data_IF_541344304503
#
_entry.id   IF_541344304503
#
_cell.length_a   1.000
_cell.length_b   1.000
_cell.length_c   1.000
_cell.angle_alpha   90.00
_cell.angle_beta   90.00
_cell.angle_gamma   90.00
#
_symmetry.space_group_name_H-M   'P 1'
#
loop_
_entity.id
_entity.type
_entity.pdbx_description
1 polymer ?
#
# COMPACT_ATOMS: atom_id res chain seq x y z
N UNK A 1 12.54 -29.81 25.65
CA UNK A 1 11.55 -29.02 24.96
C UNK A 1 10.63 -28.49 26.26
N UNK A 2 10.47 -27.63 26.05
CA UNK A 2 9.45 -26.80 26.93
C UNK A 2 8.10 -26.78 26.23
N UNK A 3 7.04 -26.57 27.03
CA UNK A 3 5.68 -26.21 26.15
C UNK A 3 5.74 -24.88 27.00
N UNK A 4 4.83 -23.56 25.66
CA UNK A 4 4.22 -22.51 26.22
C UNK A 4 2.99 -22.59 25.97
N UNK A 5 2.47 -21.97 26.62
CA UNK A 5 0.76 -21.66 25.90
C UNK A 5 0.83 -20.43 26.34
N UNK A 6 -0.35 -20.05 25.36
CA UNK A 6 -0.50 -18.84 24.80
C UNK A 6 -2.12 -18.69 24.24
N UNK A 7 -2.72 -17.27 24.76
CA UNK A 7 -4.03 -17.71 24.34
C UNK A 7 -4.27 -15.72 23.41
N UNK A 8 -5.38 -15.77 22.29
CA UNK A 8 -5.61 -14.81 21.42
C UNK A 8 -6.49 -13.70 22.31
N UNK A 9 -5.87 -12.16 22.46
CA UNK A 9 -6.68 -11.58 22.64
C UNK A 9 -7.48 -10.91 22.21
N UNK A 10 -8.89 -10.96 22.43
CA UNK A 10 -9.80 -10.58 21.17
C UNK A 10 -10.78 -9.19 21.93
N UNK A 11 -11.02 -8.93 20.82
CA UNK A 11 -12.10 -7.50 21.08
C UNK A 11 -13.18 -7.67 20.06
N UNK A 12 -14.38 -7.51 21.05
CA UNK A 12 -15.89 -7.11 20.16
C UNK A 12 -16.60 -6.15 20.78
N UNK A 13 -16.23 -5.00 20.05
CA UNK A 13 -17.11 -4.06 20.77
C UNK A 13 -18.34 -3.85 20.88
N UNK A 14 -19.18 -4.10 19.61
CA UNK A 14 -20.45 -4.59 20.06
C UNK A 14 -21.23 -5.90 19.75
N UNK A 15 -21.65 -6.79 20.90
CA UNK A 15 -22.08 -7.98 21.26
C UNK A 15 -22.71 -8.21 20.05
N UNK A 16 -23.88 -7.26 19.62
CA UNK A 16 -25.12 -7.59 18.87
C UNK A 16 -24.53 -7.99 17.34
N UNK A 17 -23.68 -6.71 17.13
CA UNK A 17 -22.68 -7.31 15.74
C UNK A 17 -21.89 -8.34 15.66
N UNK A 18 -21.75 -8.92 16.97
CA UNK A 18 -20.15 -9.82 17.10
C UNK A 18 -19.60 -9.76 15.69
N UNK A 19 -19.22 -8.65 15.85
CA UNK A 19 -17.34 -8.72 15.01
C UNK A 19 -16.47 -9.05 16.01
N UNK A 20 -15.92 -9.87 15.48
CA UNK A 20 -14.30 -10.36 16.64
C UNK A 20 -13.05 -9.99 16.09
N UNK A 21 -12.13 -9.50 16.58
CA UNK A 21 -10.89 -9.36 15.62
C UNK A 21 -9.79 -9.67 17.18
N UNK A 22 -8.75 -10.16 16.50
CA UNK A 22 -7.79 -10.22 17.52
C UNK A 22 -6.56 -9.28 17.54
N UNK A 23 -6.78 -8.90 18.69
CA UNK A 23 -5.67 -7.39 18.71
C UNK A 23 -4.66 -7.93 19.54
N UNK A 24 -4.10 -9.20 19.95
CA UNK A 24 -2.31 -9.55 20.94
C UNK A 24 -2.76 -10.96 20.83
N UNK A 25 -2.14 -11.28 21.54
CA UNK A 25 -1.21 -12.48 22.28
C UNK A 25 -1.19 -11.84 23.74
N UNK A 26 -1.61 -12.99 24.64
CA UNK A 26 -0.98 -13.53 26.31
C UNK A 26 -0.55 -14.77 25.82
N UNK A 27 1.02 -14.65 26.27
CA UNK A 27 2.12 -15.84 26.47
C UNK A 27 2.16 -15.95 27.53
N UNK A 28 2.70 -17.42 28.08
CA UNK A 28 2.73 -17.93 29.82
C UNK A 28 3.89 -18.83 29.75
N UNK A 29 5.26 -17.69 29.88
CA UNK A 29 6.59 -18.01 29.64
C UNK A 29 6.33 -18.62 31.50
N UNK A 30 8.04 -19.24 31.36
CA UNK A 30 7.67 -20.33 32.53
C UNK A 30 7.87 -19.42 34.19
N UNK A 31 8.15 -18.15 33.60
CA UNK A 31 8.73 -17.22 34.83
C UNK A 31 8.06 -16.05 34.71
N UNK A 32 6.90 -15.85 33.58
CA UNK A 32 6.80 -14.27 33.15
C UNK A 32 5.21 -14.59 32.61
N UNK A 33 4.30 -13.85 32.30
CA UNK A 33 3.48 -13.31 31.54
C UNK A 33 3.77 -12.77 30.62
N UNK A 34 3.57 -12.46 29.63
CA UNK A 34 4.17 -11.41 28.44
C UNK A 34 2.62 -11.12 27.52
N UNK A 35 2.65 -10.11 27.36
CA UNK A 35 1.39 -9.25 26.23
C UNK A 35 2.04 -8.34 25.39
N UNK A 36 1.31 -8.99 24.66
CA UNK A 36 1.46 -8.46 22.84
C UNK A 36 0.58 -7.53 22.45
N UNK A 37 0.46 -6.70 22.16
CA UNK A 37 -1.01 -6.00 21.26
C UNK A 37 -0.36 -5.72 20.04
N UNK A 38 -1.25 -5.34 19.27
CA UNK A 38 -1.14 -5.12 17.89
C UNK A 38 -0.68 -3.55 17.80
N UNK A 39 0.14 -3.35 17.69
CA UNK A 39 0.39 -1.49 17.61
C UNK A 39 -0.48 -0.54 16.24
N UNK A 40 -0.83 -1.30 15.21
CA UNK A 40 -1.68 -0.79 14.69
C UNK A 40 -3.25 -0.37 15.33
N UNK A 41 -3.41 0.85 15.79
CA UNK A 41 -4.85 0.87 15.90
C UNK A 41 -5.78 1.35 14.75
N UNK A 42 -5.02 1.29 13.81
CA UNK A 42 -5.96 1.10 12.27
C UNK A 42 -7.57 0.01 12.90
N UNK A 43 -6.83 -1.29 13.01
CA UNK A 43 -7.81 -2.54 13.33
C UNK A 43 -8.85 -2.66 14.06
N UNK A 44 -8.41 -1.92 15.19
CA UNK A 44 -9.60 -1.26 16.22
C UNK A 44 -10.36 -0.65 15.32
N UNK A 45 -10.32 0.73 14.83
CA UNK A 45 -10.95 1.47 14.53
C UNK A 45 -11.96 1.09 13.09
N UNK A 46 -11.66 -0.06 12.11
CA UNK A 46 -11.93 -0.39 11.50
C UNK A 46 -13.91 -1.43 12.34
N UNK A 47 -14.04 -1.55 14.11
CA UNK A 47 -14.76 -1.94 13.82
C UNK A 47 -14.88 -1.22 15.39
N UNK A 48 -14.73 -0.37 16.19
CA UNK A 48 -14.68 0.70 17.13
C UNK A 48 -13.93 2.31 16.64
N UNK A 49 -14.31 3.03 16.06
CA UNK A 49 -14.25 4.29 16.23
C UNK A 49 -13.96 4.94 17.88
N UNK A 50 -14.23 4.32 19.09
CA UNK A 50 -14.25 5.60 19.70
C UNK A 50 -13.07 4.89 20.79
N UNK A 51 -12.35 3.31 20.83
CA UNK A 51 -11.37 3.54 21.52
C UNK A 51 -9.63 4.22 20.67
N UNK A 52 -9.57 4.45 22.07
CA UNK A 52 -8.04 5.31 22.02
C UNK A 52 -6.74 4.23 22.32
N UNK A 53 -5.27 4.67 22.01
CA UNK A 53 -4.28 3.95 22.20
C UNK A 53 -4.19 3.91 23.88
N UNK A 54 -4.50 4.52 24.47
CA UNK A 54 -4.43 4.36 26.03
C UNK A 54 -5.40 3.26 26.49
N UNK A 55 -6.63 2.90 26.18
CA UNK A 55 -7.24 1.89 26.41
C UNK A 55 -6.77 1.04 26.00
N UNK A 56 -5.92 0.62 25.00
CA UNK A 56 -4.80 -0.68 24.58
C UNK A 56 -3.91 -1.14 25.67
N UNK A 57 -3.22 0.03 26.34
CA UNK A 57 -2.11 0.36 27.27
C UNK A 57 -2.74 -0.30 28.66
N UNK A 58 -4.01 0.54 28.87
CA UNK A 58 -4.61 0.21 30.03
C UNK A 58 -4.81 -1.37 30.14
N UNK A 59 -5.44 -1.79 28.93
CA UNK A 59 -5.52 -3.25 28.60
C UNK A 59 -4.32 -4.17 28.96
N UNK A 60 -3.26 -3.84 28.63
CA UNK A 60 -1.68 -4.51 28.72
C UNK A 60 -1.49 -4.91 29.91
N UNK A 61 -1.82 -3.57 31.03
CA UNK A 61 -1.27 -3.58 32.36
C UNK A 61 -2.22 -4.70 33.08
N UNK A 62 -3.43 -4.29 32.55
CA UNK A 62 -4.64 -5.13 33.42
C UNK A 62 -4.53 -6.94 33.28
N UNK A 63 -4.04 -7.29 32.01
CA UNK A 63 -4.10 -8.34 31.67
C UNK A 63 -3.02 -8.84 32.21
N UNK A 64 -1.63 -8.18 32.04
CA UNK A 64 -0.24 -8.67 33.23
C UNK A 64 -0.90 -8.80 34.41
N UNK A 65 -1.44 -7.86 35.01
CA UNK A 65 -2.10 -8.04 36.78
C UNK A 65 -2.44 -9.39 36.72
N UNK A 66 -3.36 -9.78 35.98
CA UNK A 66 -4.92 -10.49 36.07
C UNK A 66 -4.17 -11.97 35.72
N UNK A 67 -3.66 -11.89 34.73
CA UNK A 67 -2.55 -13.22 35.02
C UNK A 67 -1.62 -14.06 35.32
N UNK A 68 -0.60 -12.82 35.59
CA UNK A 68 0.81 -12.73 36.13
C UNK A 68 0.84 -13.86 37.18
N UNK A 69 -0.49 -13.91 38.36
CA UNK A 69 -0.46 -14.67 39.65
C UNK A 69 -0.90 -16.52 39.44
N UNK A 70 -0.62 -16.78 37.81
CA UNK A 70 -1.12 -18.09 37.90
C UNK A 70 -0.69 -19.09 38.12
N UNK A 71 -1.15 -20.21 38.77
CA UNK A 71 -0.57 -21.80 39.21
C UNK A 71 0.43 -21.93 38.07
N UNK A 72 1.39 -22.48 38.20
CA UNK A 72 2.43 -23.67 37.20
C UNK A 72 2.25 -24.67 37.39
N UNK A 73 1.63 -25.23 38.32
CA UNK A 73 1.12 -26.56 38.14
C UNK A 73 0.30 -26.86 37.11
N UNK A 74 0.49 -27.12 36.14
CA UNK A 74 -0.52 -28.02 34.86
C UNK A 74 -1.97 -28.08 35.07
N UNK A 75 -2.56 -28.78 35.80
CA UNK A 75 -3.73 -28.93 36.27
C UNK A 75 -4.56 -27.74 36.78
N UNK A 76 -4.27 -26.86 37.66
CA UNK A 76 -4.15 -25.95 38.29
C UNK A 76 -4.20 -24.35 37.40
N UNK A 77 -2.95 -24.73 36.23
CA UNK A 77 -3.19 -23.69 35.12
C UNK A 77 -4.25 -23.38 34.65
N UNK A 78 -4.80 -24.45 33.86
CA UNK A 78 -5.71 -24.44 33.35
C UNK A 78 -7.17 -23.85 33.84
N UNK A 79 -7.36 -24.62 35.20
CA UNK A 79 -8.68 -24.37 35.55
C UNK A 79 -8.71 -23.10 36.09
N UNK A 80 -7.38 -22.11 36.85
CA UNK A 80 -7.43 -20.74 37.15
C UNK A 80 -7.69 -19.89 35.33
N UNK A 81 -7.07 -20.60 34.75
CA UNK A 81 -7.05 -19.81 33.51
C UNK A 81 -8.65 -19.44 32.61
N UNK A 82 -8.64 -20.59 32.73
CA UNK A 82 -10.18 -20.97 32.31
C UNK A 82 -11.60 -20.10 33.54
N UNK A 83 -11.14 -19.83 34.79
CA UNK A 83 -12.19 -19.17 34.97
C UNK A 83 -11.66 -17.44 35.74
N UNK A 84 -10.35 -17.46 34.93
CA UNK A 84 -10.02 -15.56 34.65
C UNK A 84 -10.47 -15.18 33.68
N UNK A 85 -10.29 -16.29 32.45
CA UNK A 85 -10.81 -15.80 31.07
C UNK A 85 -12.39 -15.06 31.27
N UNK A 86 -13.27 -15.88 32.29
CA UNK A 86 -14.69 -15.64 32.09
C UNK A 86 -14.77 -14.53 32.39
N UNK A 87 -13.85 -14.04 33.81
CA UNK A 87 -14.04 -12.79 34.46
C UNK A 87 -13.64 -11.59 33.68
N UNK A 88 -13.07 -11.54 31.93
CA UNK A 88 -12.60 -10.75 31.22
C UNK A 88 -13.66 -9.75 31.38
N UNK A 89 -13.54 -7.83 31.94
CA UNK A 89 -14.65 -7.46 31.89
C UNK A 89 -14.99 -6.30 30.11
N UNK A 90 -16.30 -6.78 30.06
CA UNK A 90 -16.59 -6.00 28.64
C UNK A 90 -15.95 -5.82 27.02
N UNK A 91 -15.89 -5.69 26.53
CA UNK A 91 -15.14 -5.66 24.91
C UNK A 91 -14.26 -6.86 24.87
N UNK A 92 -13.28 -7.20 25.95
CA UNK A 92 -12.26 -8.03 26.14
C UNK A 92 -12.37 -9.47 26.38
N UNK A 93 -12.19 -9.94 25.33
CA UNK A 93 -12.12 -11.45 25.59
C UNK A 93 -10.87 -12.62 25.52
N UNK A 94 -10.39 -13.33 25.54
CA UNK A 94 -9.40 -14.65 25.48
C UNK A 94 -10.03 -15.62 25.10
N UNK A 95 -9.35 -16.17 23.75
CA UNK A 95 -9.89 -17.48 22.78
C UNK A 95 -9.05 -18.80 23.85
N UNK A 96 -9.56 -19.88 23.81
CA UNK A 96 -8.82 -20.73 24.34
C UNK A 96 -7.71 -20.77 24.56
N UNK A 97 -6.67 -21.88 25.21
CA UNK A 97 -5.36 -22.29 25.07
C UNK A 97 -5.23 -22.56 24.02
N UNK A 98 -3.90 -22.12 22.97
CA UNK A 98 -3.10 -22.78 22.43
C UNK A 98 -1.74 -22.92 22.93
N UNK A 99 -0.68 -24.18 22.07
CA UNK A 99 0.74 -23.81 22.91
C UNK A 99 1.31 -24.06 21.26
N UNK A 100 2.90 -23.84 21.90
CA UNK A 100 3.96 -24.34 20.62
C UNK A 100 5.08 -24.91 21.81
N UNK A 101 5.69 -25.62 21.08
CA UNK A 101 7.34 -26.13 22.02
C UNK A 101 8.44 -25.18 21.27
N UNK A 102 9.14 -25.01 22.35
CA UNK A 102 10.92 -24.26 22.14
C UNK A 102 11.87 -25.29 22.84
N UNK A 103 12.55 -25.32 22.17
CA UNK A 103 13.87 -25.62 22.57
C UNK A 103 14.72 -24.59 23.62
N UNK A 104 14.57 -23.01 23.20
CA UNK A 104 15.42 -22.36 24.17
C UNK A 104 14.96 -20.63 23.90
N UNK A 105 14.77 -19.79 24.96
CA UNK A 105 14.15 -18.73 25.20
C UNK A 105 14.38 -17.45 23.52
N UNK A 106 15.49 -18.10 22.59
CA UNK A 106 15.55 -16.82 21.58
C UNK A 106 14.20 -17.68 20.53
N UNK A 107 14.24 -18.99 20.66
CA UNK A 107 12.97 -19.39 19.99
C UNK A 107 11.45 -19.04 20.01
N UNK A 108 11.23 -19.09 21.24
CA UNK A 108 10.12 -18.45 22.08
C UNK A 108 9.94 -17.08 21.26
N UNK A 109 10.75 -16.13 21.31
CA UNK A 109 10.44 -15.17 21.01
C UNK A 109 10.10 -14.42 18.98
N UNK A 110 10.48 -15.89 18.12
CA UNK A 110 10.43 -16.02 17.01
C UNK A 110 9.52 -16.75 16.53
N UNK A 111 8.88 -17.60 17.53
CA UNK A 111 7.50 -18.22 17.44
C UNK A 111 6.16 -17.54 17.82
N UNK A 112 6.20 -16.41 18.90
CA UNK A 112 5.41 -15.32 19.32
C UNK A 112 5.24 -14.12 17.87
N UNK A 113 6.31 -13.66 17.09
CA UNK A 113 6.66 -12.98 16.23
C UNK A 113 5.74 -13.62 15.21
N UNK A 114 6.10 -14.82 15.10
CA UNK A 114 5.18 -15.39 13.79
C UNK A 114 3.73 -15.73 14.44
N UNK A 115 3.45 -15.89 15.46
CA UNK A 115 2.00 -16.18 16.08
C UNK A 115 1.38 -14.93 15.84
N UNK A 116 1.93 -13.19 16.27
CA UNK A 116 1.74 -12.19 15.77
C UNK A 116 1.37 -11.89 14.42
N UNK A 117 2.11 -12.44 13.76
CA UNK A 117 2.12 -12.19 12.18
C UNK A 117 1.28 -13.11 11.58
N UNK A 118 0.78 -13.93 11.99
CA UNK A 118 -0.46 -14.81 11.06
C UNK A 118 -2.04 -14.41 11.63
N UNK A 119 -2.10 -14.43 13.25
CA UNK A 119 -3.16 -14.19 13.68
C UNK A 119 -3.38 -12.52 14.16
N UNK A 120 -2.59 -11.86 14.49
CA UNK A 120 -2.97 -10.55 14.82
C UNK A 120 -2.71 -9.29 13.96
N UNK A 121 -1.79 -9.45 13.76
CA UNK A 121 -1.59 -8.58 12.67
C UNK A 121 -1.97 -8.63 11.41
N UNK A 122 -2.87 -7.40 10.65
CA UNK A 122 -4.02 -8.06 9.47
C UNK A 122 -2.70 -8.33 8.42
N UNK A 123 -3.04 -8.82 7.28
CA UNK A 123 -2.36 -8.94 6.46
C UNK A 123 -2.33 -7.51 6.02
N UNK A 124 -0.76 -7.26 5.48
CA UNK A 124 -0.55 -5.69 4.60
C UNK A 124 -1.67 -5.54 3.60
N UNK A 125 -2.53 -5.11 3.61
CA UNK A 125 -3.50 -4.50 2.46
C UNK A 125 -2.99 -5.11 1.28
N UNK A 126 -2.67 -5.81 0.46
CA UNK A 126 -2.54 -5.79 -1.08
C UNK A 126 -2.91 -4.40 -1.83
N UNK A 127 -1.83 -3.27 -1.12
CA UNK A 127 -2.60 -1.83 -1.91
C UNK A 127 -1.75 -2.28 -3.10
N UNK A 128 -2.42 -1.58 -4.09
CA UNK A 128 -2.70 -2.02 -5.46
C UNK A 128 -1.60 -0.77 -5.95
N UNK A 129 -0.47 -0.51 -5.13
CA UNK A 129 0.76 0.32 -5.22
C UNK A 129 1.27 -0.31 -6.94
N UNK A 130 1.00 -1.98 -7.20
CA UNK A 130 1.37 -2.05 -8.09
C UNK A 130 0.72 -2.33 -9.40
N UNK A 131 -0.41 -1.65 -9.35
CA UNK A 131 -0.82 -0.91 -11.19
C UNK A 131 -0.54 0.41 -11.39
N UNK A 132 -0.18 1.73 -10.88
CA UNK A 132 0.27 2.65 -11.66
C UNK A 132 1.78 2.37 -11.53
N UNK A 133 2.30 1.99 -10.50
CA UNK A 133 3.81 1.72 -10.56
C UNK A 133 4.30 0.25 -12.16
N UNK A 134 3.38 -0.46 -12.15
CA UNK A 134 3.20 -1.36 -13.25
C UNK A 134 3.34 -0.70 -14.93
N UNK A 135 2.99 0.49 -14.79
CA UNK A 135 2.45 1.48 -16.18
C UNK A 135 3.74 2.40 -16.06
N UNK A 136 4.71 2.55 -15.23
CA UNK A 136 5.83 3.34 -15.31
C UNK A 136 6.74 2.32 -15.65
N UNK A 137 6.85 1.36 -14.37
CA UNK A 137 7.53 0.00 -15.13
C UNK A 137 7.76 -0.31 -16.41
N UNK A 138 6.74 -1.11 -16.82
CA UNK A 138 6.04 -0.94 -18.09
C UNK A 138 7.24 -0.76 -18.96
N UNK A 139 6.65 0.91 -18.89
CA UNK A 139 7.18 2.11 -19.70
C UNK A 139 8.54 2.34 -20.17
N UNK A 140 9.48 2.40 -18.59
CA UNK A 140 10.70 2.34 -18.19
C UNK A 140 11.40 0.90 -19.38
N UNK A 141 10.77 -0.01 -18.84
CA UNK A 141 11.37 -1.54 -19.22
C UNK A 141 11.12 -1.14 -21.41
N UNK A 142 10.36 -0.48 -21.72
CA UNK A 142 9.85 -0.80 -23.10
C UNK A 142 11.35 0.47 -23.55
N UNK A 143 11.21 1.72 -22.64
CA UNK A 143 12.28 2.54 -23.10
C UNK A 143 13.49 2.12 -23.12
N UNK A 144 13.59 0.88 -22.22
CA UNK A 144 15.31 0.78 -22.27
C UNK A 144 15.68 -0.04 -23.38
N UNK A 145 14.18 -0.94 -23.92
CA UNK A 145 14.32 -1.91 -24.90
C UNK A 145 14.98 -1.27 -26.46
N UNK A 146 14.72 -0.18 -26.37
CA UNK A 146 14.69 1.12 -27.82
C UNK A 146 15.71 1.89 -27.28
N UNK A 147 16.78 1.87 -25.90
CA UNK A 147 17.64 2.80 -26.37
C UNK A 147 17.39 3.99 -25.84
N UNK A 148 16.44 4.77 -25.29
CA UNK A 148 15.60 5.88 -24.91
C UNK A 148 15.92 6.40 -23.73
N UNK A 149 15.93 5.51 -22.70
CA UNK A 149 15.75 5.45 -21.33
C UNK A 149 17.19 6.08 -20.26
N UNK A 150 17.33 7.32 -19.89
CA UNK A 150 18.40 7.18 -18.70
C UNK A 150 17.66 7.46 -17.51
N UNK A 151 18.35 6.59 -16.65
CA UNK A 151 18.21 6.93 -14.68
C UNK A 151 18.70 8.36 -14.48
N UNK A 152 19.28 9.18 -15.53
CA UNK A 152 20.05 10.39 -14.99
C UNK A 152 18.95 11.50 -15.14
N UNK A 153 18.13 12.94 -14.62
CA UNK A 153 17.44 13.42 -14.88
C UNK A 153 18.27 14.43 -15.92
N UNK A 154 19.83 14.65 -15.88
CA UNK A 154 20.71 15.80 -16.79
C UNK A 154 20.67 15.18 -17.96
N UNK A 155 20.82 13.77 -18.35
CA UNK A 155 20.58 13.14 -19.78
C UNK A 155 19.27 13.56 -20.59
N UNK A 156 18.42 14.28 -20.08
CA UNK A 156 17.22 14.84 -21.06
C UNK A 156 17.74 15.73 -21.99
N UNK A 157 18.66 16.33 -21.77
CA UNK A 157 19.98 16.91 -22.87
C UNK A 157 20.81 16.50 -23.65
N UNK A 158 20.63 15.04 -23.71
CA UNK A 158 21.35 14.17 -24.26
C UNK A 158 19.95 13.47 -25.45
N UNK A 159 18.82 14.02 -25.47
CA UNK A 159 17.34 13.67 -25.88
C UNK A 159 17.18 12.37 -25.03
N UNK A 160 17.51 11.90 -23.95
CA UNK A 160 17.00 10.65 -22.98
C UNK A 160 15.57 10.99 -22.36
N UNK A 161 14.71 9.74 -22.56
CA UNK A 161 13.49 9.72 -21.64
C UNK A 161 13.83 9.66 -20.24
N UNK A 162 13.87 10.70 -18.99
CA UNK A 162 14.06 10.56 -17.93
C UNK A 162 12.63 10.31 -17.22
N UNK A 163 12.75 10.03 -16.12
CA UNK A 163 11.72 9.60 -14.73
C UNK A 163 11.98 10.39 -13.88
N UNK A 164 11.01 10.99 -13.56
CA UNK A 164 10.32 12.29 -12.49
C UNK A 164 11.01 13.56 -12.70
N UNK A 165 10.91 13.92 -13.53
CA UNK A 165 11.58 15.48 -14.15
C UNK A 165 10.79 16.97 -13.42
N UNK A 166 11.69 17.71 -12.97
CA UNK A 166 11.00 18.47 -12.17
C UNK A 166 10.03 19.57 -13.11
N UNK A 167 8.71 19.84 -13.22
CA UNK A 167 8.07 20.95 -13.56
C UNK A 167 8.13 21.88 -12.61
N UNK A 168 8.27 21.80 -11.63
CA UNK A 168 7.98 23.24 -10.73
C UNK A 168 8.72 22.72 -9.09
N UNK A 169 9.87 23.05 -9.16
CA UNK A 169 10.31 22.67 -7.79
C UNK A 169 9.52 23.33 -6.09
N UNK A 170 9.38 24.90 -6.68
CA UNK A 170 8.32 25.13 -5.62
C UNK A 170 6.75 24.38 -5.29
N UNK A 171 6.47 24.09 -5.90
CA UNK A 171 5.24 23.23 -6.17
C UNK A 171 5.26 21.67 -5.71
N UNK A 172 6.90 21.70 -5.85
CA UNK A 172 7.04 19.94 -5.75
C UNK A 172 6.16 18.73 -6.45
N UNK A 173 6.15 19.39 -7.76
CA UNK A 173 5.70 18.82 -9.35
C UNK A 173 6.42 18.15 -10.20
N UNK A 174 6.61 17.25 -10.11
CA UNK A 174 7.06 15.85 -10.86
C UNK A 174 6.53 15.64 -11.99
N UNK A 175 6.60 15.73 -13.52
CA UNK A 175 6.13 14.90 -14.73
C UNK A 175 6.85 13.11 -14.56
N UNK A 176 5.87 11.99 -14.87
CA UNK A 176 6.18 10.88 -14.29
C UNK A 176 6.85 10.84 -15.45
N UNK A 177 7.60 11.08 -17.04
CA UNK A 177 8.19 10.97 -17.85
C UNK A 177 8.93 12.49 -18.83
N UNK A 178 9.52 12.73 -18.96
CA UNK A 178 10.49 13.89 -19.74
C UNK A 178 11.30 13.83 -21.28
N UNK A 179 11.28 13.98 -21.90
CA UNK A 179 12.19 13.98 -22.99
C UNK A 179 12.74 15.63 -23.70
N UNK A 180 13.80 16.26 -23.96
CA UNK A 180 14.20 17.11 -24.96
C UNK A 180 14.11 16.82 -25.85
N UNK A 181 13.89 17.29 -26.86
CA UNK A 181 14.94 17.15 -28.07
C UNK A 181 14.08 18.77 -29.17
N UNK A 182 14.52 19.53 -29.02
CA UNK A 182 14.32 21.17 -29.10
C UNK A 182 13.05 22.03 -28.60
N UNK A 183 12.09 21.14 -28.13
CA UNK A 183 10.64 21.04 -27.52
C UNK A 183 10.74 20.41 -26.52
N UNK A 184 9.99 20.49 -25.36
CA UNK A 184 9.68 19.08 -24.41
C UNK A 184 8.70 17.93 -24.24
N UNK A 185 9.02 17.24 -24.31
CA UNK A 185 7.74 16.14 -24.42
C UNK A 185 7.56 15.51 -22.85
N UNK A 186 6.71 15.89 -22.75
CA UNK A 186 6.48 15.43 -20.98
C UNK A 186 5.06 14.49 -21.19
N UNK A 187 5.20 13.48 -20.42
CA UNK A 187 4.32 12.26 -20.47
C UNK A 187 3.80 11.90 -18.79
N UNK A 188 2.52 12.17 -18.46
CA UNK A 188 2.11 11.58 -17.75
C UNK A 188 1.16 10.29 -17.77
N UNK A 189 1.57 9.40 -16.94
CA UNK A 189 0.74 8.04 -16.94
C UNK A 189 -0.52 7.99 -15.45
N UNK A 190 -1.68 6.62 -16.14
CA UNK A 190 -2.64 6.74 -15.29
C UNK A 190 -2.93 4.88 -15.63
N UNK A 191 -3.05 4.57 -14.43
CA UNK A 191 -4.11 3.15 -14.41
C UNK A 191 -5.41 3.47 -13.89
N UNK A 192 -6.08 2.79 -15.01
CA UNK A 192 -7.53 3.34 -15.05
C UNK A 192 -8.34 1.94 -14.21
N UNK A 193 -7.67 1.47 -14.28
CA UNK A 193 -8.11 -0.13 -13.66
C UNK A 193 -8.43 -0.08 -12.38
N UNK A 194 -9.63 -1.14 -11.65
CA UNK A 194 -9.33 -1.50 -9.88
C UNK A 194 -9.73 -0.59 -8.88
N UNK A 195 -10.15 1.14 -9.61
CA UNK A 195 -10.12 1.90 -8.36
C UNK A 195 -11.41 2.55 -8.82
N UNK A 196 -12.35 2.95 -7.58
CA UNK A 196 -13.19 4.10 -7.85
C UNK A 196 -13.31 5.15 -9.10
N UNK A 197 -14.32 5.43 -9.31
CA UNK A 197 -14.58 6.39 -10.76
C UNK A 197 -13.99 7.76 -9.71
N UNK A 198 -14.08 8.03 -8.81
CA UNK A 198 -14.17 9.63 -8.22
C UNK A 198 -12.68 9.66 -7.93
N UNK A 199 -11.98 8.42 -7.43
CA UNK A 199 -10.70 8.74 -7.13
C UNK A 199 -9.72 8.91 -7.84
N UNK A 200 -10.04 8.09 -9.22
CA UNK A 200 -9.50 8.01 -10.81
C UNK A 200 -9.73 9.56 -11.50
N UNK A 201 -10.80 9.84 -11.03
CA UNK A 201 -10.84 11.62 -11.75
C UNK A 201 -10.38 12.46 -11.07
N UNK A 202 -9.86 12.61 -9.52
CA UNK A 202 -9.40 13.31 -8.64
C UNK A 202 -7.64 13.29 -9.65
N UNK A 203 -7.13 12.04 -9.89
CA UNK A 203 -5.71 11.44 -9.86
C UNK A 203 -5.88 12.69 -11.54
N UNK A 204 -6.73 12.08 -12.65
CA UNK A 204 -6.67 12.36 -14.10
C UNK A 204 -6.28 13.89 -13.87
N UNK A 205 -7.22 14.80 -12.55
CA UNK A 205 -7.37 15.94 -12.65
C UNK A 205 -6.13 16.65 -12.38
N UNK A 206 -5.31 15.71 -11.30
CA UNK A 206 -3.87 16.03 -10.81
C UNK A 206 -2.72 16.05 -12.32
N UNK A 207 -2.92 14.76 -12.97
CA UNK A 207 -1.99 15.09 -13.93
C UNK A 207 -2.13 15.67 -15.16
N UNK A 208 -3.42 16.35 -15.85
CA UNK A 208 -3.77 17.29 -16.69
C UNK A 208 -3.57 18.36 -15.87
N UNK A 209 -3.23 18.71 -14.51
CA UNK A 209 -2.16 20.08 -13.90
C UNK A 209 -1.09 20.35 -14.21
N UNK A 210 -0.39 19.21 -14.31
CA UNK A 210 1.04 18.78 -14.21
C UNK A 210 1.03 19.20 -15.54
N UNK A 211 0.38 18.55 -16.85
CA UNK A 211 0.81 18.89 -18.03
C UNK A 211 0.51 20.44 -18.29
N UNK A 212 -0.62 21.16 -18.23
CA UNK A 212 -1.03 22.37 -17.98
C UNK A 212 0.16 23.52 -17.20
N UNK A 213 0.69 23.17 -16.12
CA UNK A 213 1.91 23.68 -15.80
C UNK A 213 2.98 23.17 -16.26
N UNK A 214 3.18 22.49 -17.05
CA UNK A 214 4.71 22.37 -17.84
C UNK A 214 4.37 22.46 -19.00
N UNK A 215 3.46 23.00 -19.28
CA UNK A 215 3.47 24.19 -20.82
C UNK A 215 3.18 25.45 -20.37
N UNK A 216 3.38 25.98 -19.18
CA UNK A 216 3.59 27.17 -18.68
C UNK A 216 5.02 27.82 -18.55
N UNK A 217 5.85 26.76 -17.80
CA UNK A 217 6.96 26.58 -16.69
C UNK A 217 8.20 26.16 -17.93
N UNK A 218 7.56 25.13 -19.14
CA UNK A 218 8.71 24.90 -19.75
C UNK A 218 8.30 25.68 -21.47
N UNK A 219 7.71 25.95 -21.49
CA UNK A 219 7.14 27.00 -22.53
C UNK A 219 6.08 26.41 -23.65
N UNK A 220 5.24 27.10 -24.05
CA UNK A 220 3.89 26.69 -25.03
C UNK A 220 3.87 25.80 -25.64
N UNK A 221 5.18 25.77 -26.73
CA UNK A 221 5.46 24.14 -27.50
C UNK A 221 5.27 22.83 -27.34
N UNK A 222 5.63 23.15 -25.81
CA UNK A 222 5.72 21.71 -24.94
C UNK A 222 4.79 20.34 -25.61
N UNK A 223 5.22 19.36 -25.67
CA UNK A 223 4.26 18.48 -25.73
C UNK A 223 3.77 17.34 -25.24
N UNK A 224 2.42 17.33 -24.83
CA UNK A 224 1.68 16.27 -23.66
C UNK A 224 0.89 15.37 -23.93
N UNK A 225 1.63 14.15 -23.29
CA UNK A 225 1.02 13.04 -23.42
C UNK A 225 0.50 12.05 -22.11
N UNK A 226 -1.03 12.66 -22.62
CA UNK A 226 -1.86 11.26 -21.09
C UNK A 226 -1.26 9.74 -22.19
N UNK A 227 -1.03 8.84 -21.15
CA UNK A 227 -0.79 7.32 -21.25
C UNK A 227 -1.61 6.63 -19.98
N UNK A 228 -2.62 6.00 -20.26
CA UNK A 228 -3.47 5.27 -19.27
C UNK A 228 -3.32 3.95 -20.01
N UNK A 229 -4.02 3.07 -18.74
CA UNK A 229 -4.30 1.61 -19.20
C UNK A 229 -5.91 1.36 -18.70
N UNK A 230 -6.73 1.25 -19.74
CA UNK A 230 -8.31 0.37 -19.31
C UNK A 230 -8.62 -0.49 -20.11
N UNK A 231 -9.42 -1.56 -19.63
CA UNK A 231 -10.03 -2.31 -20.24
C UNK A 231 -11.28 -1.28 -20.70
N UNK A 232 -12.22 -2.06 -21.60
CA UNK A 232 -13.19 -1.27 -22.64
C UNK A 232 -14.41 -0.68 -21.47
N UNK A 233 -14.18 -1.31 -20.71
CA UNK A 233 -15.47 -1.49 -19.38
C UNK A 233 -14.55 -0.38 -18.64
N UNK A 234 -13.75 -0.67 -18.20
CA UNK A 234 -12.97 0.53 -17.57
C UNK A 234 -12.90 2.39 -18.56
N UNK A 235 -12.75 2.37 -19.48
CA UNK A 235 -13.17 3.29 -19.81
C UNK A 235 -14.04 4.24 -20.08
N UNK A 236 -15.27 3.25 -20.04
CA UNK A 236 -16.94 3.40 -20.21
C UNK A 236 -17.21 3.70 -18.61
N UNK A 237 -16.67 3.32 -17.75
CA UNK A 237 -16.73 3.54 -16.01
C UNK A 237 -16.28 5.08 -15.92
N UNK A 238 -14.95 5.36 -16.39
CA UNK A 238 -13.98 6.50 -16.05
C UNK A 238 -14.14 7.08 -17.29
N UNK A 239 -15.06 7.42 -17.98
CA UNK A 239 -15.06 8.62 -19.03
C UNK A 239 -14.82 9.61 -18.72
N UNK A 240 -15.09 10.49 -17.54
CA UNK A 240 -14.73 11.53 -17.23
C UNK A 240 -13.65 11.83 -17.28
N UNK A 241 -12.84 10.96 -16.75
CA UNK A 241 -11.48 10.85 -16.17
C UNK A 241 -10.55 10.75 -17.71
N UNK A 242 -11.26 10.16 -18.59
CA UNK A 242 -10.32 10.08 -20.04
C UNK A 242 -10.64 11.39 -20.74
N UNK A 243 -11.65 12.10 -20.46
CA UNK A 243 -11.93 13.64 -21.19
C UNK A 243 -11.08 14.20 -20.29
N UNK A 244 -10.87 14.67 -19.43
CA UNK A 244 -10.05 15.27 -18.07
C UNK A 244 -8.91 15.39 -18.38
N UNK A 245 -8.29 14.15 -19.17
CA UNK A 245 -6.68 13.82 -19.83
C UNK A 245 -6.56 14.43 -20.76
N UNK A 246 -7.83 14.12 -21.74
CA UNK A 246 -7.60 14.10 -23.12
C UNK A 246 -7.65 15.95 -23.26
N UNK A 247 -8.35 16.84 -22.31
CA UNK A 247 -8.18 18.24 -22.43
C UNK A 247 -7.09 18.62 -22.08
N UNK A 248 -6.67 17.91 -20.50
CA UNK A 248 -4.84 18.39 -20.54
C UNK A 248 -3.64 18.18 -21.76
N UNK A 249 -3.96 17.30 -22.38
CA UNK A 249 -2.48 16.59 -23.39
C UNK A 249 -3.12 17.06 -24.63
N UNK A 250 -1.88 17.03 -25.55
CA UNK A 250 -2.08 16.70 -26.62
C UNK A 250 -2.11 15.57 -27.70
N UNK A 251 -1.96 14.72 -26.59
CA UNK A 251 -2.39 12.86 -27.20
C UNK A 251 -2.47 12.28 -26.07
N UNK A 252 -3.41 10.75 -26.78
CA UNK A 252 -3.77 10.40 -25.02
C UNK A 252 -3.79 8.84 -25.61
N UNK A 253 -3.52 7.64 -24.93
CA UNK A 253 -3.15 7.08 -25.34
C UNK A 253 -3.23 5.66 -24.28
N UNK A 254 -4.32 4.29 -24.77
CA UNK A 254 -4.31 3.62 -23.72
C UNK A 254 -3.44 2.26 -24.29
N UNK A 255 -2.44 2.12 -23.57
CA UNK A 255 -1.48 0.83 -23.26
C UNK A 255 -1.79 -0.71 -23.73
N UNK A 256 -3.29 -0.73 -23.25
CA UNK A 256 -3.83 -2.20 -23.37
C UNK A 256 -3.91 -2.22 -25.00
N UNK A 257 -4.37 -1.10 -25.70
CA UNK A 257 -4.44 -1.25 -27.04
C UNK A 257 -3.15 -1.15 -28.00
N UNK A 258 -3.14 -1.94 -28.74
CA UNK A 258 -2.07 -2.88 -29.56
C UNK A 258 -1.37 -1.41 -30.18
N UNK A 259 -2.23 -0.73 -31.04
CA UNK A 259 -2.18 0.19 -31.64
C UNK A 259 -1.56 1.38 -31.31
N UNK A 260 -2.20 2.02 -30.26
CA UNK A 260 -1.90 2.77 -29.46
C UNK A 260 -0.23 3.11 -28.42
N UNK A 261 -0.05 1.47 -28.32
CA UNK A 261 1.13 1.33 -27.92
C UNK A 261 2.48 1.56 -28.80
N UNK A 262 2.14 1.12 -29.93
CA UNK A 262 3.07 1.30 -31.12
C UNK A 262 3.15 2.63 -31.05
N UNK A 263 1.86 3.46 -31.73
CA UNK A 263 2.11 4.67 -32.20
C UNK A 263 2.58 5.63 -31.24
N UNK A 264 2.37 5.20 -29.37
CA UNK A 264 3.19 5.81 -28.50
C UNK A 264 4.47 5.97 -28.42
N UNK A 265 5.57 4.67 -28.76
CA UNK A 265 6.50 4.77 -28.89
C UNK A 265 6.97 4.77 -29.96
N UNK A 266 6.92 5.35 -31.76
CA UNK A 266 6.91 5.51 -32.46
C UNK A 266 7.16 6.71 -32.05
N UNK A 267 6.01 7.60 -32.05
CA UNK A 267 6.22 8.91 -31.33
C UNK A 267 7.49 9.63 -30.85
N UNK A 268 7.68 8.89 -29.40
CA UNK A 268 8.75 8.88 -28.66
C UNK A 268 9.91 8.54 -29.49
N UNK A 269 10.43 7.76 -30.06
CA UNK A 269 11.39 7.44 -30.91
C UNK A 269 11.46 8.33 -31.74
N UNK A 270 10.64 8.98 -32.79
CA UNK A 270 10.75 10.43 -33.57
C UNK A 270 11.28 11.15 -32.65
N UNK A 271 10.65 12.26 -31.76
CA UNK A 271 10.79 12.62 -30.70
C UNK A 271 12.39 12.50 -30.35
N UNK A 272 12.99 11.66 -30.16
CA UNK A 272 14.26 11.61 -29.36
C UNK A 272 15.34 11.19 -30.78
N UNK A 273 15.04 11.51 -31.52
CA UNK A 273 16.01 11.99 -33.40
C UNK A 273 16.26 10.42 -33.81
N UNK A 274 15.51 9.51 -33.41
CA UNK A 274 15.79 7.76 -33.49
C UNK A 274 14.73 7.85 -34.89
N UNK A 275 14.72 8.39 -35.95
CA UNK A 275 13.94 7.57 -36.98
C UNK A 275 15.28 6.59 -37.61
N UNK A 276 14.19 5.69 -37.64
CA UNK A 276 14.84 4.46 -38.05
C UNK A 276 14.94 4.92 -40.13
N UNK A 277 15.92 5.03 -40.91
CA UNK A 277 16.15 4.96 -42.00
C UNK A 277 15.55 3.47 -42.43
N UNK A 278 14.11 3.50 -43.35
CA UNK A 278 13.83 2.48 -43.68
C UNK A 278 14.22 2.83 -45.26
#
# INVERSE_FOLDING_TARGET
MNIVNYSLIQFTPDRKRNETINIGLIVFLPNAVAVHLCESIRKIRAVDGATSANDLKNIETKLSKLFGQLSREPQLFESEFEFRRKMMPGSFQLSGLGYFAVNNPDEASLKINKLMAELVIPPKPQISRERGARIITNLRSIFRQHDLFSDSVDDIFNHRIVEKFPISERANLHADFALKNGVYHITETIDLGARDASVKFKEAGLKSFIMAKAKLELGTETKCYAVYSASAADEKDKAEAIDLLSEGSDFIFNLRSQKDKIDYIQKMEAAAGMQKLH
#
